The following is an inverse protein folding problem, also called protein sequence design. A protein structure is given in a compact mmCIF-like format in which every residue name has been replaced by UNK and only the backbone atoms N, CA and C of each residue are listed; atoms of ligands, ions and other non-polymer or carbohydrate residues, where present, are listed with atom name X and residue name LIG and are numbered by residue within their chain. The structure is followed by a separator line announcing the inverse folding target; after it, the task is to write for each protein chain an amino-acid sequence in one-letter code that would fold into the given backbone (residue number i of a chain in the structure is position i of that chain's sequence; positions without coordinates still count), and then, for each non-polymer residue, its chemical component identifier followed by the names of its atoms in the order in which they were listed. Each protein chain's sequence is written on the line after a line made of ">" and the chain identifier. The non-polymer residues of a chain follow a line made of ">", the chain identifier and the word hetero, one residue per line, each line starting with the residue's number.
data_IF_657116303669
#
_entry.id   IF_657116303669
#
_cell.length_a   1.000
_cell.length_b   1.000
_cell.length_c   1.000
_cell.angle_alpha   90.00
_cell.angle_beta   90.00
_cell.angle_gamma   90.00
#
_symmetry.space_group_name_H-M   'P 1'
#
loop_
_entity.id
_entity.type
_entity.pdbx_description
1 polymer ?
#
# COMPACT_ATOMS: atom_id res chain seq x y z
N UNK A 1 -5.52 19.74 -8.00
CA UNK A 1 -4.97 18.53 -8.59
C UNK A 1 -3.56 18.83 -8.72
N UNK A 2 -3.49 19.98 -8.77
CA UNK A 2 -1.34 20.22 -9.45
C UNK A 2 -0.77 19.99 -7.91
N UNK A 3 -1.35 20.59 -7.00
CA UNK A 3 -0.40 20.26 -5.26
C UNK A 3 0.24 18.59 -5.23
N UNK A 4 -0.95 17.96 -5.67
CA UNK A 4 -0.55 16.53 -5.43
C UNK A 4 0.35 16.22 -6.22
N UNK A 5 0.56 16.34 -7.75
CA UNK A 5 1.78 16.29 -8.67
C UNK A 5 3.14 16.99 -8.13
N UNK A 6 2.93 17.96 -7.86
CA UNK A 6 4.66 18.88 -7.11
C UNK A 6 4.94 18.15 -5.62
N UNK A 7 3.93 17.23 -4.77
CA UNK A 7 4.22 16.61 -4.19
C UNK A 7 4.92 15.43 -4.35
N UNK A 8 4.22 14.77 -5.64
CA UNK A 8 5.28 13.68 -6.28
C UNK A 8 6.26 13.90 -6.73
N UNK A 9 6.50 14.93 -7.42
CA UNK A 9 7.83 15.34 -8.27
C UNK A 9 9.25 15.63 -7.43
N UNK A 10 8.59 16.42 -6.05
CA UNK A 10 9.10 16.75 -4.94
C UNK A 10 10.12 15.59 -3.67
N UNK A 11 8.91 14.60 -3.81
CA UNK A 11 9.11 13.34 -2.80
C UNK A 11 10.44 12.31 -4.09
N UNK A 12 9.99 12.61 -5.06
CA UNK A 12 10.88 11.53 -6.47
C UNK A 12 12.43 12.57 -6.15
N UNK A 13 12.36 14.00 -6.30
CA UNK A 13 13.48 14.37 -6.27
C UNK A 13 14.12 14.47 -4.80
N UNK A 14 13.88 14.47 -3.82
CA UNK A 14 14.35 14.18 -2.25
C UNK A 14 15.05 12.59 -2.37
N UNK A 15 14.10 11.62 -3.23
CA UNK A 15 14.72 10.53 -3.08
C UNK A 15 16.14 10.13 -4.00
N UNK A 16 16.25 10.96 -4.94
CA UNK A 16 17.13 10.91 -5.88
C UNK A 16 18.36 11.49 -5.45
N UNK A 17 18.70 12.48 -4.55
CA UNK A 17 19.51 13.59 -4.27
C UNK A 17 20.36 12.46 -3.17
N UNK A 18 20.31 11.53 -2.81
CA UNK A 18 21.08 10.44 -2.36
C UNK A 18 22.08 10.65 -0.57
N UNK A 19 21.08 11.34 -0.36
CA UNK A 19 21.40 11.69 1.28
C UNK A 19 20.77 10.40 2.08
N UNK A 20 20.95 9.59 1.98
CA UNK A 20 20.47 8.24 2.59
C UNK A 20 21.66 7.11 2.51
N UNK A 21 22.88 8.03 3.81
CA UNK A 21 23.49 7.50 5.01
C UNK A 21 22.35 5.86 5.74
N UNK A 22 23.42 4.57 5.32
CA UNK A 22 22.85 3.96 5.75
C UNK A 22 22.03 3.87 7.32
N UNK A 23 22.16 4.79 8.30
CA UNK A 23 21.32 5.18 9.61
C UNK A 23 20.20 5.89 9.43
N UNK A 24 20.06 6.32 7.97
CA UNK A 24 18.50 7.18 8.04
C UNK A 24 17.46 6.34 7.13
N UNK A 25 18.20 5.16 6.70
CA UNK A 25 17.12 4.30 6.30
C UNK A 25 16.26 3.53 7.44
N UNK A 26 17.08 3.38 8.79
CA UNK A 26 15.84 2.93 9.66
C UNK A 26 15.64 3.83 10.40
N UNK A 27 15.74 5.31 10.34
CA UNK A 27 14.79 5.93 11.00
C UNK A 27 13.88 6.51 9.79
N UNK A 28 13.74 6.48 8.62
CA UNK A 28 12.40 6.51 7.53
C UNK A 28 11.76 5.21 7.55
N UNK A 29 12.25 3.72 8.21
CA UNK A 29 11.64 2.80 8.34
C UNK A 29 10.71 3.28 9.62
N UNK A 30 11.49 3.61 10.59
CA UNK A 30 10.39 4.24 11.83
C UNK A 30 9.88 4.71 11.84
N UNK A 31 10.19 5.83 11.00
CA UNK A 31 9.42 6.93 10.77
C UNK A 31 7.51 6.80 9.84
N UNK A 32 8.41 5.74 9.35
CA UNK A 32 6.91 5.25 8.54
C UNK A 32 6.18 4.07 9.11
N UNK A 33 6.15 3.68 9.84
CA UNK A 33 5.50 2.53 10.61
C UNK A 33 4.96 3.80 11.81
N UNK A 34 5.39 4.90 12.53
CA UNK A 34 5.01 5.84 13.62
C UNK A 34 3.78 6.40 12.72
N UNK A 35 4.27 6.97 11.53
CA UNK A 35 3.66 7.55 10.75
C UNK A 35 2.22 6.72 10.68
N UNK A 36 2.03 5.23 9.92
CA UNK A 36 0.96 4.64 9.94
C UNK A 36 0.02 4.18 11.32
N UNK A 37 0.97 3.85 11.81
CA UNK A 37 0.28 3.87 13.76
C UNK A 37 -0.64 5.40 13.84
N UNK A 38 0.18 6.68 13.56
CA UNK A 38 -0.86 7.45 13.85
C UNK A 38 -2.16 7.79 12.75
N UNK A 39 -1.67 7.27 11.31
CA UNK A 39 -3.16 7.39 10.41
C UNK A 39 -3.85 6.48 11.07
N UNK A 40 -4.20 5.22 11.33
CA UNK A 40 -4.57 4.25 11.51
C UNK A 40 -5.55 4.72 12.87
N UNK A 41 -4.89 5.39 13.65
CA UNK A 41 -5.29 6.16 14.92
C UNK A 41 -6.30 7.17 14.74
N UNK A 42 -5.83 7.56 13.85
CA UNK A 42 -6.95 9.02 13.44
C UNK A 42 -8.15 8.31 12.63
N UNK A 43 -7.91 7.50 11.57
CA UNK A 43 -9.07 7.00 11.00
C UNK A 43 -9.85 6.28 11.96
N UNK A 44 -9.28 5.30 12.81
CA UNK A 44 -10.26 4.29 13.81
C UNK A 44 -11.00 6.11 14.52
N UNK A 45 -10.26 6.96 14.90
CA UNK A 45 -10.86 7.87 15.81
C UNK A 45 -12.10 8.44 15.21
N UNK A 46 -11.34 8.46 13.54
CA UNK A 46 -12.65 9.66 12.70
C UNK A 46 -13.78 8.76 12.47
N UNK A 47 -13.64 6.96 12.61
CA UNK A 47 -15.14 6.24 12.35
C UNK A 47 -15.92 6.19 13.70
N UNK A 48 -15.40 6.30 14.74
CA UNK A 48 -15.54 6.06 16.34
C UNK A 48 -16.55 7.08 16.37
N UNK A 49 -16.05 8.56 16.27
CA UNK A 49 -16.58 9.68 16.47
C UNK A 49 -17.95 9.87 15.26
N UNK A 50 -18.00 9.20 14.24
CA UNK A 50 -19.02 9.66 13.54
C UNK A 50 -20.14 8.57 13.69
N UNK A 51 -21.31 8.78 14.60
CA UNK A 51 -22.67 7.97 14.72
C UNK A 51 -23.67 7.43 13.93
N UNK A 52 -23.14 8.32 12.46
CA UNK A 52 -23.93 7.92 11.22
C UNK A 52 -23.20 7.12 10.47
N UNK A 53 -22.22 6.47 10.36
CA UNK A 53 -21.14 5.23 10.38
C UNK A 53 -21.59 4.36 10.99
N UNK A 54 -21.57 4.50 12.29
CA UNK A 54 -21.20 3.33 13.55
C UNK A 54 -22.47 2.68 13.54
N UNK A 55 -23.97 3.54 13.33
CA UNK A 55 -25.09 2.97 13.02
C UNK A 55 -25.49 2.22 11.74
N UNK A 56 -24.55 2.75 11.07
CA UNK A 56 -24.87 1.94 9.51
C UNK A 56 -24.11 0.76 9.30
N UNK A 57 -22.86 0.52 10.59
CA UNK A 57 -21.82 -0.42 10.37
C UNK A 57 -22.34 -1.80 9.60
N UNK A 58 -23.76 -2.38 10.14
CA UNK A 58 -23.91 -3.30 9.55
C UNK A 58 -24.28 -3.62 8.29
N UNK A 59 -24.76 -2.43 7.56
CA UNK A 59 -25.02 -2.52 6.19
C UNK A 59 -23.53 -1.90 5.46
N UNK A 60 -22.59 -1.18 6.03
CA UNK A 60 -21.41 -0.99 5.29
C UNK A 60 -20.68 -2.17 5.50
N UNK A 61 -20.27 -2.55 6.67
CA UNK A 61 -19.41 -3.75 7.21
C UNK A 61 -19.99 -4.79 6.31
N UNK A 62 -21.32 -5.29 6.00
CA UNK A 62 -21.13 -6.32 5.06
C UNK A 62 -20.56 -6.26 3.62
N UNK A 63 -20.88 -4.98 3.00
CA UNK A 63 -21.00 -4.03 1.68
C UNK A 63 -18.92 -4.38 1.49
N UNK A 64 -18.56 -4.07 2.73
CA UNK A 64 -16.93 -3.85 2.82
C UNK A 64 -16.40 -5.11 3.17
N UNK A 65 -17.23 -6.28 3.78
CA UNK A 65 -16.55 -7.29 3.76
C UNK A 65 -16.83 -8.57 2.49
N UNK A 66 -17.46 -7.91 1.10
CA UNK A 66 -17.84 -8.85 0.27
C UNK A 66 -17.02 -7.75 -0.76
N UNK A 67 -16.53 -6.65 -0.62
CA UNK A 67 -15.24 -5.71 -1.53
C UNK A 67 -14.34 -6.16 -1.09
N UNK A 68 -13.68 -6.58 0.25
CA UNK A 68 -12.67 -7.05 0.32
C UNK A 68 -11.89 -8.09 0.17
N UNK A 69 -13.22 -9.23 0.63
CA UNK A 69 -12.91 -10.52 -0.52
C UNK A 69 -12.39 -10.64 -2.07
N UNK A 70 -13.20 -9.34 -2.77
CA UNK A 70 -13.59 -9.71 -3.87
C UNK A 70 -12.49 -9.57 -4.53
N UNK A 71 -11.76 -8.07 -3.70
CA UNK A 71 -10.42 -6.95 -4.35
C UNK A 71 -9.04 -8.77 -3.50
N UNK A 72 -9.44 -8.86 -3.02
CA UNK A 72 -8.50 -10.20 -2.55
C UNK A 72 -8.16 -11.27 -3.08
N UNK A 73 -9.42 -12.00 -2.94
CA UNK A 73 -9.44 -12.85 -4.60
C UNK A 73 -9.37 -12.54 -5.71
N UNK A 74 -10.02 -11.35 -6.38
CA UNK A 74 -9.53 -10.97 -7.41
C UNK A 74 -8.19 -10.63 -7.60
N UNK A 75 -7.24 -9.79 -7.04
CA UNK A 75 -5.92 -9.51 -6.94
C UNK A 75 -5.20 -10.78 -6.77
N UNK A 76 -5.26 -11.44 -6.24
CA UNK A 76 -4.50 -12.81 -6.14
C UNK A 76 -4.83 -14.19 -7.16
N UNK A 77 -6.06 -14.34 -7.40
CA UNK A 77 -6.37 -14.61 -9.06
C UNK A 77 -5.26 -14.43 -10.37
N UNK A 78 -5.86 -13.05 -10.17
CA UNK A 78 -4.90 -12.31 -11.73
C UNK A 78 -3.85 -12.60 -11.36
N UNK A 79 -2.91 -12.36 -10.26
CA UNK A 79 -1.48 -12.33 -10.04
C UNK A 79 -1.19 -14.22 -10.18
N UNK A 80 -2.31 -15.34 -9.79
CA UNK A 80 -1.90 -16.36 -10.06
C UNK A 80 -2.03 -16.58 -11.57
N UNK A 81 -3.20 -15.88 -11.97
CA UNK A 81 -3.13 -15.77 -13.88
C UNK A 81 -2.07 -15.69 -14.62
N UNK A 82 -1.53 -14.27 -14.21
CA UNK A 82 -0.37 -13.72 -14.62
C UNK A 82 1.16 -14.72 -14.30
N UNK A 83 1.52 -15.42 -13.14
CA UNK A 83 2.37 -15.93 -12.71
C UNK A 83 2.02 -17.16 -13.75
N UNK A 84 1.06 -17.89 -13.87
CA UNK A 84 0.88 -19.38 -14.34
C UNK A 84 1.00 -18.60 -15.66
N UNK A 85 0.89 -17.77 -16.50
CA UNK A 85 1.24 -17.46 -17.89
C UNK A 85 2.50 -17.42 -18.46
N UNK A 86 3.16 -16.35 -17.41
CA UNK A 86 4.37 -16.02 -17.49
C UNK A 86 5.11 -17.31 -16.69
N UNK A 87 4.73 -17.78 -16.21
CA UNK A 87 5.93 -19.10 -15.90
C UNK A 87 6.11 -20.31 -16.79
N UNK A 88 5.68 -19.76 -18.13
CA UNK A 88 5.83 -20.70 -19.04
C UNK A 88 6.59 -19.38 -19.47
N UNK A 89 7.68 -18.18 -19.62
CA UNK A 89 8.92 -17.71 -19.83
C UNK A 89 9.54 -17.23 -18.87
N UNK A 90 9.43 -17.12 -17.84
CA UNK A 90 10.35 -16.69 -16.83
C UNK A 90 11.00 -18.09 -16.30
N UNK A 91 11.72 -19.06 -17.63
CA UNK A 91 12.54 -19.53 -16.71
C UNK A 91 14.03 -19.10 -16.97
N UNK A 92 14.13 -18.03 -17.63
CA UNK A 92 15.15 -16.79 -18.15
C UNK A 92 15.84 -16.29 -17.15
N UNK A 93 14.70 -15.31 -16.10
CA UNK A 93 15.34 -13.85 -15.64
C UNK A 93 15.63 -14.02 -14.26
N UNK A 94 15.51 -15.25 -13.67
CA UNK A 94 16.00 -15.81 -12.27
C UNK A 94 17.54 -16.34 -12.27
N UNK A 95 18.21 -16.45 -13.36
CA UNK A 95 19.54 -16.23 -13.35
C UNK A 95 19.92 -15.73 -13.76
N UNK A 96 20.31 -14.12 -14.31
CA UNK A 96 20.78 -12.91 -14.30
C UNK A 96 20.71 -11.73 -13.45
N UNK A 97 20.51 -12.45 -11.60
CA UNK A 97 20.56 -11.87 -10.67
C UNK A 97 21.59 -12.27 -9.73
N UNK A 98 22.18 -13.27 -10.43
CA UNK A 98 23.53 -14.18 -9.74
C UNK A 98 24.72 -14.47 -10.88
N UNK A 99 24.78 -13.53 -11.88
CA UNK A 99 26.40 -14.27 -12.52
C UNK A 99 27.45 -12.76 -11.84
#
# INVERSE_FOLDING_TARGET
>A
MESIFISIAAGILFGWLDVFNYSKKKFLNRLSTVALLIMLWCLGAKIGCDEELLRNLGLLGFRAIIMAFGIIAGSLLLLWLVTRFFAHDISEEEQEGKA
#
